data_IF_105931588888
#
_entry.id   IF_105931588888
#
_cell.length_a   1.000
_cell.length_b   1.000
_cell.length_c   1.000
_cell.angle_alpha   90.00
_cell.angle_beta   90.00
_cell.angle_gamma   90.00
#
_symmetry.space_group_name_H-M   'P 1'
#
loop_
_entity.id
_entity.type
_entity.pdbx_description
1 polymer ?
#
# COMPACT_ATOMS: atom_id res chain seq x y z
N UNK A 1 0.32 -9.67 -3.82
CA UNK A 1 0.52 -8.56 -3.42
C UNK A 1 -0.27 -8.71 -2.11
N UNK A 2 -0.47 -9.53 -0.85
CA UNK A 2 -0.72 -9.35 0.72
C UNK A 2 0.83 -10.30 0.83
N UNK A 3 1.08 -11.65 0.56
CA UNK A 3 2.29 -12.42 0.70
C UNK A 3 2.91 -11.31 0.84
N UNK A 4 3.56 -10.76 -0.19
CA UNK A 4 4.92 -10.28 -0.37
C UNK A 4 5.41 -9.16 1.13
N UNK A 5 4.19 -8.42 1.46
CA UNK A 5 4.84 -7.96 2.32
C UNK A 5 4.70 -8.43 3.44
N UNK A 6 4.20 -9.59 3.69
CA UNK A 6 4.37 -10.14 5.06
C UNK A 6 5.73 -10.97 5.13
N UNK A 7 5.73 -11.68 3.98
CA UNK A 7 7.59 -12.08 3.97
C UNK A 7 8.57 -11.07 3.88
N UNK A 8 8.21 -10.20 3.05
CA UNK A 8 9.42 -9.18 3.12
C UNK A 8 9.45 -7.84 3.54
N UNK A 9 8.40 -7.05 3.99
CA UNK A 9 7.69 -6.12 4.63
C UNK A 9 7.89 -4.53 3.59
N UNK A 10 7.82 -5.26 2.43
CA UNK A 10 8.12 -4.19 1.46
C UNK A 10 6.49 -4.75 0.12
N UNK A 11 6.44 -3.84 -0.71
CA UNK A 11 6.00 -4.30 -2.14
C UNK A 11 6.41 -3.17 -3.25
N UNK A 12 7.40 -3.70 -3.93
CA UNK A 12 7.93 -3.02 -5.46
C UNK A 12 7.40 -3.41 -6.42
N UNK A 13 7.68 -2.67 -7.98
CA UNK A 13 7.11 -3.24 -9.05
C UNK A 13 8.70 -4.75 -9.68
N UNK A 14 9.20 -4.89 -8.60
CA UNK A 14 10.53 -6.36 -9.02
C UNK A 14 9.48 -7.18 -8.19
N UNK A 15 8.73 -7.19 -7.44
CA UNK A 15 8.38 -8.37 -6.80
C UNK A 15 7.21 -8.44 -7.85
N UNK A 16 6.80 -8.48 -9.02
CA UNK A 16 5.85 -8.81 -9.73
C UNK A 16 6.79 -9.48 -10.90
N UNK A 17 7.90 -9.65 -11.01
CA UNK A 17 8.63 -10.41 -11.82
C UNK A 17 8.82 -11.89 -11.87
N UNK A 18 8.84 -12.90 -12.66
CA UNK A 18 8.83 -14.54 -12.46
C UNK A 18 9.88 -14.44 -11.74
N UNK A 19 10.91 -14.01 -11.77
CA UNK A 19 11.84 -14.58 -10.56
C UNK A 19 11.43 -14.08 -8.99
N UNK A 20 10.80 -13.71 -8.82
CA UNK A 20 10.55 -13.48 -7.55
C UNK A 20 9.23 -14.25 -7.04
N UNK A 21 8.12 -14.09 -8.45
CA UNK A 21 7.46 -15.68 -8.44
C UNK A 21 7.78 -16.97 -8.37
N UNK A 22 8.87 -17.40 -8.22
CA UNK A 22 9.33 -18.44 -8.22
C UNK A 22 9.82 -19.06 -7.06
N UNK A 23 9.58 -18.19 -6.24
CA UNK A 23 9.44 -18.33 -4.56
C UNK A 23 8.57 -19.26 -3.95
N UNK A 24 8.37 -20.16 -3.69
CA UNK A 24 7.72 -21.15 -3.35
C UNK A 24 6.74 -21.22 -1.93
N UNK A 25 7.75 -20.24 -1.19
CA UNK A 25 7.10 -19.68 0.10
C UNK A 25 5.58 -19.01 0.21
N UNK A 26 6.15 -18.05 -1.04
CA UNK A 26 4.93 -17.12 -1.74
C UNK A 26 4.02 -17.75 -1.59
N UNK A 27 3.72 -18.76 -2.58
CA UNK A 27 2.54 -19.71 -2.97
C UNK A 27 1.89 -20.80 -1.67
N UNK A 28 3.28 -21.28 -0.74
CA UNK A 28 2.61 -21.60 0.63
C UNK A 28 1.69 -20.57 0.98
N UNK A 29 2.33 -19.43 1.41
CA UNK A 29 1.01 -18.46 2.15
C UNK A 29 0.14 -18.35 1.63
N UNK A 30 -0.02 -17.78 0.46
CA UNK A 30 -1.02 -17.43 -0.75
C UNK A 30 -1.95 -18.77 -0.51
N UNK A 31 -1.70 -19.93 -0.69
CA UNK A 31 -2.57 -21.28 -0.57
C UNK A 31 -3.35 -21.26 1.41
N UNK A 32 -2.82 -20.71 2.28
CA UNK A 32 -3.43 -20.34 3.45
C UNK A 32 -4.31 -19.41 3.39
N UNK A 33 -4.43 -18.36 2.46
CA UNK A 33 -4.97 -17.10 2.55
C UNK A 33 -6.29 -17.34 2.06
N UNK A 34 -7.29 -17.06 3.27
CA UNK A 34 -9.27 -16.81 2.99
C UNK A 34 -9.46 -15.50 2.39
N UNK A 35 -10.02 -15.08 1.28
CA UNK A 35 -10.56 -13.95 1.10
C UNK A 35 -12.24 -14.14 1.28
N UNK A 36 -12.94 -12.54 2.05
CA UNK A 36 -14.44 -13.09 2.61
C UNK A 36 -14.70 -11.71 2.59
N UNK A 37 -15.84 -11.56 1.73
CA UNK A 37 -16.76 -10.33 1.78
C UNK A 37 -16.81 -10.05 3.33
N UNK A 38 -16.89 -8.79 3.32
CA UNK A 38 -17.45 -7.87 4.70
C UNK A 38 -18.42 -7.03 4.04
N UNK A 39 -19.69 -7.30 4.05
CA UNK A 39 -20.68 -6.17 3.71
C UNK A 39 -20.26 -4.76 4.08
N UNK A 40 -19.75 -4.49 5.06
CA UNK A 40 -19.93 -3.25 5.74
C UNK A 40 -19.08 -2.40 4.46
N UNK A 41 -17.90 -3.14 4.07
CA UNK A 41 -17.00 -2.37 3.22
C UNK A 41 -17.28 -2.12 2.18
N UNK A 42 -18.28 -3.24 1.47
CA UNK A 42 -19.18 -2.98 0.14
C UNK A 42 -20.01 -1.62 0.20
N UNK A 43 -20.88 -1.64 1.50
CA UNK A 43 -21.53 -0.37 1.35
C UNK A 43 -20.92 0.64 1.68
N UNK A 44 -20.02 1.01 2.66
CA UNK A 44 -19.07 2.26 2.62
C UNK A 44 -18.21 2.75 1.38
N UNK A 45 -17.93 1.81 0.20
CA UNK A 45 -17.58 1.81 -0.61
C UNK A 45 -17.94 3.05 -2.15
N UNK A 46 -19.60 2.51 -2.36
CA UNK A 46 -20.37 3.52 -2.88
C UNK A 46 -20.74 4.69 -2.92
N UNK A 47 -20.93 5.73 -1.36
CA UNK A 47 -21.76 6.47 -0.94
C UNK A 47 -20.32 7.69 -1.70
N UNK A 48 -20.31 9.07 -2.32
CA UNK A 48 -19.37 9.95 -2.54
C UNK A 48 -18.99 10.66 -1.57
N UNK A 49 -19.48 10.24 -0.15
CA UNK A 49 -18.93 11.43 1.06
C UNK A 49 -17.99 10.40 1.46
N UNK A 50 -17.68 9.22 1.17
CA UNK A 50 -16.96 8.09 2.56
C UNK A 50 -15.86 7.46 0.70
N UNK A 51 -16.60 6.90 -0.05
CA UNK A 51 -15.62 5.93 -1.08
C UNK A 51 -14.34 5.05 -0.53
N UNK A 52 -15.02 4.49 1.02
CA UNK A 52 -13.34 3.85 1.43
C UNK A 52 -13.40 2.25 0.89
N UNK A 53 -11.88 2.13 0.86
CA UNK A 53 -11.95 0.99 0.52
C UNK A 53 -11.14 0.04 1.68
N UNK A 54 -12.18 -0.70 1.67
CA UNK A 54 -12.00 -1.15 3.80
C UNK A 54 -11.15 -2.51 3.07
N UNK A 55 -9.65 -2.97 3.66
CA UNK A 55 -9.36 -3.93 4.11
C UNK A 55 -9.20 -4.22 5.49
N UNK A 56 -9.19 -5.92 6.10
CA UNK A 56 -8.87 -6.27 7.07
C UNK A 56 -7.89 -7.11 7.20
N UNK A 57 -6.79 -7.83 7.74
CA UNK A 57 -6.33 -8.87 8.13
C UNK A 57 -6.00 -9.20 9.14
N UNK A 58 -6.30 -10.82 9.42
CA UNK A 58 -6.31 -11.26 10.84
C UNK A 58 -5.39 -12.62 10.21
N UNK A 59 -4.69 -12.79 11.22
CA UNK A 59 -3.61 -13.80 11.20
C UNK A 59 -3.49 -14.81 12.46
N UNK A 60 -3.91 -15.97 11.91
CA UNK A 60 -3.79 -17.38 13.25
C UNK A 60 -1.99 -18.00 13.16
N UNK A 61 -1.48 -17.88 13.50
CA UNK A 61 -0.18 -18.71 14.17
C UNK A 61 -0.86 -19.96 14.45
N UNK A 62 0.69 -21.21 13.90
CA UNK A 62 0.33 -22.29 14.11
C UNK A 62 -0.02 -22.82 15.52
N UNK A 63 0.36 -22.06 16.57
CA UNK A 63 0.27 -22.59 18.21
C UNK A 63 -1.41 -21.89 18.04
N UNK A 64 -2.14 -21.82 17.40
CA UNK A 64 -3.75 -21.33 17.74
C UNK A 64 -3.50 -19.98 17.87
N UNK A 65 -2.22 -19.18 18.06
CA UNK A 65 -2.57 -17.19 18.36
C UNK A 65 -3.06 -16.76 16.84
N UNK A 66 -4.25 -15.56 17.59
CA UNK A 66 -4.92 -15.11 16.43
C UNK A 66 -4.20 -13.84 16.90
N UNK A 67 -3.62 -13.11 16.08
CA UNK A 67 -2.57 -11.98 16.66
C UNK A 67 -4.07 -10.79 15.97
N UNK A 68 -3.86 -9.49 16.66
CA UNK A 68 -4.59 -8.10 16.30
C UNK A 68 -5.10 -7.78 15.06
N UNK A 69 -6.37 -7.98 14.57
CA UNK A 69 -6.94 -7.66 13.52
C UNK A 69 -6.69 -6.11 12.77
N UNK A 70 -5.80 -6.43 11.63
CA UNK A 70 -5.50 -4.78 11.37
C UNK A 70 -6.21 -4.59 9.74
N UNK A 71 -7.23 -3.56 10.60
CA UNK A 71 -7.85 -2.94 9.72
C UNK A 71 -7.81 -1.84 9.08
N UNK A 72 -7.58 -1.34 7.67
CA UNK A 72 -7.54 0.20 6.95
C UNK A 72 -8.70 0.22 6.19
N UNK A 73 -9.43 1.41 6.15
CA UNK A 73 -10.69 1.66 5.80
C UNK A 73 -10.11 2.86 4.39
N UNK A 74 -8.94 3.48 4.90
CA UNK A 74 -8.97 4.84 3.71
C UNK A 74 -7.38 4.39 3.77
N UNK A 75 -6.85 4.11 2.41
CA UNK A 75 -5.22 4.26 1.92
C UNK A 75 -4.70 5.49 2.05
N UNK A 76 -3.52 5.83 1.96
CA UNK A 76 -2.88 6.80 2.33
C UNK A 76 -3.25 7.89 1.64
N UNK A 77 -3.28 7.35 -0.17
CA UNK A 77 -3.88 8.38 -1.05
C UNK A 77 -4.87 9.07 -0.90
N UNK A 78 -5.79 8.18 0.16
CA UNK A 78 -7.10 8.93 0.34
C UNK A 78 -7.19 10.53 0.77
N UNK A 79 -8.42 11.27 0.52
CA UNK A 79 -8.68 12.87 1.05
C UNK A 79 -8.61 12.89 2.29
N UNK A 80 -8.88 12.08 3.35
CA UNK A 80 -8.62 12.52 4.80
C UNK A 80 -7.50 11.86 5.47
N UNK A 81 -6.50 11.71 4.57
CA UNK A 81 -5.23 10.84 4.94
C UNK A 81 -4.18 12.09 3.70
N UNK A 82 -4.36 13.01 3.62
CA UNK A 82 -3.93 14.34 2.88
C UNK A 82 -2.75 14.12 3.87
N UNK A 83 -2.76 14.63 5.02
CA UNK A 83 -1.43 15.14 5.65
C UNK A 83 -0.48 14.06 6.13
N UNK A 84 -0.54 12.53 5.90
CA UNK A 84 0.12 11.73 5.56
C UNK A 84 0.63 11.74 4.65
N UNK A 85 -0.17 11.76 3.38
CA UNK A 85 0.08 11.26 1.52
C UNK A 85 1.06 12.26 0.73
N UNK A 86 0.64 13.24 1.28
CA UNK A 86 1.64 14.86 0.51
C UNK A 86 3.08 14.16 0.77
N UNK A 87 3.77 14.44 2.05
CA UNK A 87 4.86 14.10 2.40
C UNK A 87 5.32 13.06 1.55
N UNK A 88 5.06 11.40 1.42
CA UNK A 88 4.92 10.52 0.48
C UNK A 88 5.20 10.33 -0.48
N UNK A 89 4.27 11.58 -1.68
CA UNK A 89 4.23 11.62 -2.42
C UNK A 89 4.97 12.84 -3.46
N UNK A 90 6.09 13.80 -2.34
CA UNK A 90 6.86 13.95 -2.76
C UNK A 90 8.05 13.66 -2.70
N UNK A 91 8.42 12.72 -1.82
CA UNK A 91 9.17 12.19 -1.52
C UNK A 91 9.07 10.84 -2.83
N UNK A 92 8.19 10.49 -3.60
CA UNK A 92 7.92 9.51 -4.81
C UNK A 92 8.74 10.33 -6.06
N UNK A 93 7.62 11.64 -5.64
CA UNK A 93 8.07 12.69 -6.99
C UNK A 93 9.99 12.80 -7.02
N UNK A 94 10.24 13.08 -6.02
CA UNK A 94 11.97 13.49 -6.22
C UNK A 94 12.70 12.18 -6.50
N UNK A 95 12.47 11.15 -5.46
CA UNK A 95 12.87 9.50 -6.51
C UNK A 95 12.75 9.57 -7.74
N UNK A 96 12.04 9.67 -8.49
CA UNK A 96 11.48 9.10 -9.53
C UNK A 96 12.20 10.61 -10.98
N UNK A 97 12.04 11.76 -10.30
CA UNK A 97 12.97 12.86 -10.92
C UNK A 97 14.35 12.66 -11.06
N UNK A 98 15.12 11.98 -9.69
CA UNK A 98 16.59 12.05 -9.76
C UNK A 98 17.09 10.67 -10.74
N UNK A 99 15.70 9.80 -10.57
CA UNK A 99 16.25 8.61 -11.19
C UNK A 99 16.29 8.86 -12.72
N UNK A 100 15.58 9.93 -13.80
CA UNK A 100 15.34 10.13 -15.33
C UNK A 100 15.84 11.65 -15.42
N UNK A 101 16.06 12.63 -14.42
CA UNK A 101 16.69 13.58 -14.92
C UNK A 101 18.23 13.75 -14.73
N UNK A 102 19.03 13.79 -15.59
CA UNK A 102 20.69 14.28 -15.72
C UNK A 102 20.74 15.51 -15.75
N UNK A 103 19.90 16.22 -14.57
CA UNK A 103 19.94 17.28 -13.92
C UNK A 103 19.82 17.76 -12.82
N UNK A 104 20.90 19.32 -12.06
CA UNK A 104 20.94 19.37 -10.66
C UNK A 104 19.88 19.38 -9.86
N UNK A 105 19.98 18.77 -8.91
CA UNK A 105 18.55 19.43 -8.04
C UNK A 105 18.59 20.80 -7.19
N UNK A 106 19.58 21.39 -7.46
CA UNK A 106 19.32 22.97 -7.80
C UNK A 106 18.03 23.73 -7.82
N UNK A 107 17.37 23.07 -8.94
CA UNK A 107 16.81 23.57 -10.03
C UNK A 107 14.75 23.48 -9.81
N UNK A 108 14.94 22.89 -8.13
CA UNK A 108 13.65 22.54 -7.10
C UNK A 108 13.30 23.43 -6.34
N UNK A 109 14.38 24.42 -5.88
CA UNK A 109 14.55 25.10 -4.42
C UNK A 109 13.79 26.02 -4.54
N UNK A 110 12.97 26.49 -5.44
CA UNK A 110 11.73 28.00 -5.51
C UNK A 110 10.83 28.00 -6.16
N UNK A 111 9.42 26.63 -6.11
CA UNK A 111 8.48 27.22 -6.41
C UNK A 111 7.41 27.15 -4.81
N UNK A 112 6.92 28.34 -4.87
CA UNK A 112 5.73 28.24 -3.97
C UNK A 112 4.72 27.36 -3.87
N UNK A 113 4.84 26.06 -3.75
CA UNK A 113 3.89 25.59 -4.01
C UNK A 113 2.10 25.29 -3.17
N UNK A 114 1.74 26.43 -3.62
CA UNK A 114 0.48 26.77 -2.90
C UNK A 114 -0.65 25.79 -4.11
N UNK A 115 -1.21 25.26 -3.57
CA UNK A 115 -1.93 24.16 -4.11
C UNK A 115 -3.67 24.83 -3.22
N UNK A 116 -3.99 25.17 -3.45
CA UNK A 116 -5.22 25.39 -3.12
C UNK A 116 -6.44 23.97 -2.99
#
# INVERSE_FOLDING_TARGET
MVTIPLIFGRLTTGDYTDKVALDLQIDELRAKIICTEEKKYSAEYHPPNKRSIGNAIMIELKDGTVLDKAEIKYSVGHKPRREEGKPLLDAKLKRHIKTHNRLPLSSFQNTPTSFY
#
